data_IF_526067350613
#
_entry.id   IF_526067350613
#
_cell.length_a   1.000
_cell.length_b   1.000
_cell.length_c   1.000
_cell.angle_alpha   90.00
_cell.angle_beta   90.00
_cell.angle_gamma   90.00
#
_symmetry.space_group_name_H-M   'P 1'
#
loop_
_entity.id
_entity.type
_entity.pdbx_description
1 polymer ?
#
# COMPACT_ATOMS: atom_id res chain seq x y z
N UNK A 1 -19.57 -17.51 -16.38
CA UNK A 1 -19.33 -16.85 -15.04
C UNK A 1 -18.11 -17.25 -14.48
N UNK A 2 -17.76 -18.47 -14.18
CA UNK A 2 -16.94 -19.21 -13.66
C UNK A 2 -15.71 -19.03 -14.10
N UNK A 3 -15.37 -19.51 -14.89
CA UNK A 3 -13.84 -19.41 -16.25
C UNK A 3 -13.20 -18.50 -16.07
N UNK A 4 -14.25 -17.42 -16.61
CA UNK A 4 -13.77 -15.53 -17.19
C UNK A 4 -12.97 -15.38 -16.15
N UNK A 5 -13.66 -15.53 -14.27
CA UNK A 5 -13.62 -15.04 -12.73
C UNK A 5 -11.91 -15.15 -12.30
N UNK A 6 -11.60 -16.75 -13.13
CA UNK A 6 -10.55 -17.55 -12.38
C UNK A 6 -9.53 -17.24 -13.17
N UNK A 7 -9.70 -17.06 -14.31
CA UNK A 7 -8.45 -16.37 -15.31
C UNK A 7 -8.01 -15.12 -15.63
N UNK A 8 -8.90 -14.10 -14.79
CA UNK A 8 -8.52 -12.92 -14.63
C UNK A 8 -7.63 -12.67 -13.06
N UNK A 9 -8.63 -13.51 -12.06
CA UNK A 9 -7.39 -13.68 -10.73
C UNK A 9 -6.31 -14.30 -11.09
N UNK A 10 -6.20 -15.26 -11.83
CA UNK A 10 -4.64 -15.45 -12.25
C UNK A 10 -3.70 -14.32 -12.69
N UNK A 11 -4.00 -13.90 -14.15
CA UNK A 11 -3.76 -12.97 -14.54
C UNK A 11 -2.96 -12.06 -13.14
N UNK A 12 -3.96 -11.50 -12.52
CA UNK A 12 -3.56 -10.18 -11.40
C UNK A 12 -3.09 -10.75 -10.25
N UNK A 13 -2.79 -11.89 -9.90
CA UNK A 13 -1.85 -12.75 -9.21
C UNK A 13 -0.29 -13.10 -10.05
N UNK A 14 -0.15 -13.38 -11.10
CA UNK A 14 0.82 -12.93 -11.60
C UNK A 14 1.50 -11.65 -11.61
N UNK A 15 0.67 -10.69 -11.77
CA UNK A 15 0.98 -9.07 -11.87
C UNK A 15 1.49 -8.73 -10.41
N UNK A 16 0.90 -9.57 -9.51
CA UNK A 16 1.33 -8.97 -8.53
C UNK A 16 2.30 -10.06 -7.52
N UNK A 17 3.00 -10.85 -8.03
CA UNK A 17 4.00 -11.93 -7.81
C UNK A 17 5.60 -10.58 -8.15
N UNK A 18 5.62 -9.77 -9.25
CA UNK A 18 6.63 -9.27 -9.53
C UNK A 18 6.56 -7.62 -8.65
N UNK A 19 5.73 -7.52 -7.92
CA UNK A 19 5.29 -6.21 -7.61
C UNK A 19 5.29 -6.54 -5.87
N UNK A 20 6.19 -6.20 -4.92
CA UNK A 20 6.05 -5.78 -3.40
C UNK A 20 4.89 -5.13 -3.13
N UNK A 21 4.18 -5.43 -2.17
CA UNK A 21 2.89 -4.77 -1.72
C UNK A 21 2.69 -5.24 -0.31
N UNK A 22 2.34 -4.32 1.02
CA UNK A 22 2.15 -4.68 2.26
C UNK A 22 0.54 -3.60 2.49
N UNK A 23 -0.13 -4.38 3.29
CA UNK A 23 -1.41 -3.72 3.46
C UNK A 23 -1.47 -3.64 5.07
N UNK A 24 -1.90 -2.54 5.77
CA UNK A 24 -2.28 -3.12 7.37
C UNK A 24 -3.90 -2.65 7.12
N UNK A 25 -4.45 -3.55 7.70
CA UNK A 25 -6.08 -3.71 7.62
C UNK A 25 -6.18 -3.23 9.79
N UNK A 26 -7.79 -2.87 10.02
CA UNK A 26 -8.04 -2.71 11.44
C UNK A 26 -7.08 -1.72 12.37
N UNK A 27 -6.41 -0.26 11.58
CA UNK A 27 -5.91 0.44 12.20
C UNK A 27 -6.74 1.46 13.25
N UNK A 28 -6.07 1.70 14.41
CA UNK A 28 -7.19 1.92 15.30
C UNK A 28 -7.35 3.89 14.95
N UNK A 29 -7.11 4.24 14.12
CA UNK A 29 -6.83 5.92 13.45
C UNK A 29 -7.81 6.14 12.52
N UNK A 30 -8.25 7.46 12.73
CA UNK A 30 -8.99 8.25 11.71
C UNK A 30 -8.45 8.08 10.60
N UNK A 31 -9.39 8.04 9.45
CA UNK A 31 -8.96 7.65 7.95
C UNK A 31 -8.02 9.60 7.19
N UNK A 32 -9.09 10.28 7.67
CA UNK A 32 -8.34 11.47 7.58
C UNK A 32 -7.11 11.94 8.03
N UNK A 33 -6.89 11.82 9.56
CA UNK A 33 -5.65 12.26 9.82
C UNK A 33 -4.44 11.21 9.33
N UNK A 34 -4.39 9.92 8.84
CA UNK A 34 -3.75 9.08 8.37
C UNK A 34 -3.14 9.58 6.74
N UNK A 35 -4.01 9.97 5.91
CA UNK A 35 -4.06 10.86 5.15
C UNK A 35 -2.98 11.75 4.59
N UNK A 36 -3.11 12.64 5.74
CA UNK A 36 -1.90 13.72 5.99
C UNK A 36 -0.83 13.02 6.13
N UNK A 37 -0.11 12.40 7.05
CA UNK A 37 1.26 11.22 7.39
C UNK A 37 1.44 10.70 5.47
N UNK A 38 0.62 10.22 5.25
CA UNK A 38 1.15 9.73 3.64
C UNK A 38 1.17 10.26 2.43
N UNK A 39 0.23 11.89 2.33
CA UNK A 39 0.35 12.60 1.50
C UNK A 39 2.30 12.99 2.02
N UNK A 40 2.50 13.20 2.65
CA UNK A 40 4.15 13.56 2.95
C UNK A 40 5.02 12.26 2.54
N UNK A 41 4.82 10.81 2.54
CA UNK A 41 5.91 9.97 1.81
C UNK A 41 5.51 9.52 0.85
N UNK A 42 4.20 9.90 0.07
CA UNK A 42 4.34 9.59 -1.37
C UNK A 42 5.39 10.36 -2.43
N UNK A 43 6.19 9.13 -2.83
CA UNK A 43 7.01 9.95 -4.16
C UNK A 43 8.05 9.85 -4.20
N UNK A 44 8.91 9.76 -2.06
CA UNK A 44 9.77 9.71 -1.65
C UNK A 44 10.47 8.02 -1.92
N UNK A 45 12.04 8.78 -1.62
CA UNK A 45 12.92 7.11 -1.56
C UNK A 45 12.59 7.01 -0.20
N UNK A 46 12.73 5.44 -0.47
CA UNK A 46 12.72 4.78 0.39
C UNK A 46 13.11 5.09 2.28
N UNK A 47 14.29 5.64 2.04
CA UNK A 47 15.14 6.08 2.90
C UNK A 47 15.14 7.85 3.83
N UNK A 48 14.38 8.23 3.04
CA UNK A 48 13.45 9.56 3.53
C UNK A 48 12.13 9.34 4.07
N UNK A 49 11.35 8.54 3.48
CA UNK A 49 10.32 7.73 3.93
C UNK A 49 10.53 7.47 5.16
N UNK A 50 11.36 6.58 5.24
CA UNK A 50 11.66 6.31 6.71
C UNK A 50 12.01 7.21 7.70
N UNK A 51 13.25 7.80 7.30
CA UNK A 51 13.36 9.22 8.70
C UNK A 51 12.14 9.98 8.74
N UNK A 52 11.34 10.42 7.63
CA UNK A 52 10.02 11.26 7.89
C UNK A 52 9.49 10.54 8.98
N UNK A 53 8.81 9.38 8.89
CA UNK A 53 7.76 8.20 9.85
C UNK A 53 8.23 8.18 11.41
N UNK A 54 9.61 8.12 11.15
CA UNK A 54 10.73 8.08 12.31
C UNK A 54 10.52 9.82 13.47
N UNK A 55 10.87 11.15 12.70
CA UNK A 55 10.45 11.91 13.44
C UNK A 55 9.67 12.91 13.18
N UNK A 56 8.68 12.12 12.71
CA UNK A 56 6.90 12.88 12.72
C UNK A 56 6.05 12.66 14.05
N UNK A 57 6.06 13.71 15.07
CA UNK A 57 5.57 13.73 16.02
C UNK A 57 4.03 13.85 16.03
#
# INVERSE_FOLDING_TARGET
MGVRKKEMAERIKAEKKTTAFAKLNNCPTSPRKMRLVADLVRGKKVEEALAILKFNT
#
